data_IF_735342236731
#
_entry.id   IF_735342236731
#
_cell.length_a   1.000
_cell.length_b   1.000
_cell.length_c   1.000
_cell.angle_alpha   90.00
_cell.angle_beta   90.00
_cell.angle_gamma   90.00
#
_symmetry.space_group_name_H-M   'P 1'
#
loop_
_entity.id
_entity.type
_entity.pdbx_description
1 polymer ?
#
# COMPACT_ATOMS: atom_id res chain seq x y z
N UNK A 1 -3.09 17.58 15.47
CA UNK A 1 -2.57 17.97 13.90
C UNK A 1 -1.58 17.47 13.51
N UNK A 2 -1.19 16.48 12.88
CA UNK A 2 0.36 16.26 12.57
C UNK A 2 0.40 16.96 11.29
N UNK A 3 1.21 18.02 11.03
CA UNK A 3 1.86 18.51 9.56
C UNK A 3 2.04 17.65 8.43
N UNK A 4 1.79 18.19 7.53
CA UNK A 4 2.27 17.12 6.11
C UNK A 4 3.50 17.90 6.19
N UNK A 5 4.46 17.19 6.21
CA UNK A 5 5.88 17.40 6.12
C UNK A 5 5.86 16.83 4.47
N UNK A 6 5.60 17.47 3.43
CA UNK A 6 5.97 17.13 2.43
C UNK A 6 7.37 17.20 2.13
N UNK A 7 8.21 16.04 2.22
CA UNK A 7 9.74 15.67 2.27
C UNK A 7 9.75 16.00 0.95
N UNK A 8 11.00 16.40 -0.03
CA UNK A 8 11.29 16.44 -0.73
C UNK A 8 11.98 15.27 -1.51
N UNK A 9 11.96 14.98 -2.57
CA UNK A 9 12.31 13.54 -3.54
C UNK A 9 14.05 13.08 -2.51
N UNK A 10 14.37 12.05 -2.06
CA UNK A 10 15.62 12.21 -1.05
C UNK A 10 15.97 10.61 -2.11
N UNK A 11 16.42 10.69 -2.51
CA UNK A 11 17.52 9.31 -3.40
C UNK A 11 16.69 8.46 -4.16
N UNK A 12 17.46 7.67 -4.71
CA UNK A 12 16.44 6.44 -5.94
C UNK A 12 16.33 5.36 -4.98
N UNK A 13 16.39 5.57 -3.80
CA UNK A 13 16.90 4.04 -2.99
C UNK A 13 15.18 4.00 -2.15
N UNK A 14 14.36 4.19 -2.55
CA UNK A 14 12.82 3.78 -2.01
C UNK A 14 12.09 2.97 -2.82
N UNK A 15 12.21 1.93 -3.51
CA UNK A 15 11.87 1.01 -4.02
C UNK A 15 10.76 0.07 -3.49
N UNK A 16 9.66 -0.03 -3.42
CA UNK A 16 9.19 -1.62 -2.46
C UNK A 16 9.11 -2.16 -3.91
N UNK A 17 10.20 -3.22 -4.33
CA UNK A 17 10.11 -4.10 -4.53
C UNK A 17 8.76 -5.28 -4.70
N UNK A 18 8.39 -5.40 -5.89
CA UNK A 18 7.25 -6.38 -6.25
C UNK A 18 7.52 -7.85 -6.05
N UNK A 19 6.83 -8.50 -4.59
CA UNK A 19 6.94 -9.80 -4.54
C UNK A 19 5.70 -10.35 -5.12
N UNK A 20 6.09 -11.11 -6.27
CA UNK A 20 5.02 -11.45 -7.09
C UNK A 20 3.90 -11.85 -6.44
N UNK A 21 2.37 -11.14 -6.53
CA UNK A 21 1.40 -11.91 -6.21
C UNK A 21 1.09 -12.04 -4.65
N UNK A 22 2.10 -10.99 -3.83
CA UNK A 22 1.82 -11.00 -2.62
C UNK A 22 1.43 -9.86 -2.02
N UNK A 23 0.79 -9.57 -1.39
CA UNK A 23 0.01 -8.91 -0.53
C UNK A 23 0.28 -7.95 0.35
N UNK A 24 1.19 -7.25 0.48
CA UNK A 24 2.11 -6.19 1.66
C UNK A 24 0.67 -5.23 2.30
N UNK A 25 1.39 -5.41 3.78
CA UNK A 25 0.22 -4.54 4.45
C UNK A 25 0.92 -3.71 5.87
N UNK A 26 0.52 -2.65 6.02
CA UNK A 26 0.46 -1.37 6.81
C UNK A 26 -0.58 -1.33 7.39
N UNK A 27 -0.45 -1.41 8.62
CA UNK A 27 -1.78 -0.47 9.70
C UNK A 27 -1.62 0.78 10.37
N UNK A 28 -2.70 1.52 10.20
CA UNK A 28 -2.61 2.94 10.31
C UNK A 28 -4.02 3.30 10.97
N UNK A 29 -3.85 4.36 11.75
CA UNK A 29 -4.82 5.10 12.40
C UNK A 29 -5.11 6.35 11.69
N UNK A 30 -6.58 6.41 11.09
CA UNK A 30 -7.27 7.45 10.76
C UNK A 30 -8.05 8.32 11.66
N UNK A 31 -7.44 9.80 12.32
CA UNK A 31 -7.98 10.30 13.14
C UNK A 31 -9.15 11.20 12.64
N UNK A 32 -9.43 11.19 11.20
CA UNK A 32 -10.03 12.18 10.87
C UNK A 32 -10.89 11.35 10.03
N UNK A 33 -12.68 12.28 9.49
CA UNK A 33 -13.97 11.31 8.80
C UNK A 33 -13.15 11.95 6.81
N UNK A 34 -12.74 11.02 6.08
CA UNK A 34 -12.79 11.34 4.74
C UNK A 34 -13.35 10.60 3.61
N UNK A 35 -12.90 10.90 2.80
CA UNK A 35 -13.98 10.55 1.60
C UNK A 35 -13.16 9.73 0.19
N UNK A 36 -12.69 8.61 -0.04
CA UNK A 36 -11.91 8.40 -1.07
C UNK A 36 -12.15 8.05 -2.49
N UNK A 37 -12.01 8.85 -3.46
CA UNK A 37 -12.32 8.44 -4.98
C UNK A 37 -11.48 8.31 -5.77
N UNK A 38 -10.70 9.12 -5.67
CA UNK A 38 -9.12 8.63 -6.36
C UNK A 38 -8.15 7.85 -5.63
N UNK A 39 -7.41 6.65 -6.46
CA UNK A 39 -6.04 6.52 -5.71
C UNK A 39 -4.75 6.61 -6.70
N UNK A 40 -3.93 7.70 -6.23
CA UNK A 40 -2.43 8.12 -7.02
C UNK A 40 -1.65 7.38 -6.76
N UNK A 41 -0.59 6.95 -7.16
CA UNK A 41 0.61 6.11 -7.24
C UNK A 41 1.24 6.40 -7.71
N UNK A 42 3.16 6.25 -7.47
CA UNK A 42 4.18 6.17 -8.68
C UNK A 42 4.57 4.81 -9.17
N UNK A 43 4.92 4.61 -10.00
CA UNK A 43 5.89 3.37 -10.55
C UNK A 43 6.95 3.75 -10.84
N UNK A 44 8.32 3.30 -10.34
CA UNK A 44 9.46 3.43 -10.06
C UNK A 44 10.06 2.56 -11.09
N UNK A 45 10.29 1.49 -11.47
CA UNK A 45 10.63 0.71 -12.18
C UNK A 45 9.63 -0.02 -12.82
N UNK A 46 9.32 0.20 -14.40
CA UNK A 46 7.90 -0.41 -15.41
C UNK A 46 8.48 -2.53 -15.54
N UNK A 47 7.05 -2.80 -15.21
CA UNK A 47 7.37 -3.98 -16.19
C UNK A 47 5.63 -4.46 -17.07
N UNK A 48 6.66 -4.64 -18.40
CA UNK A 48 5.04 -4.88 -19.54
C UNK A 48 4.70 -6.22 -19.16
N UNK A 49 2.91 -6.00 -19.26
CA UNK A 49 2.31 -7.25 -19.42
C UNK A 49 1.66 -7.29 -17.55
N UNK A 50 2.50 -6.43 -17.18
CA UNK A 50 1.58 -6.57 -15.47
C UNK A 50 0.99 -5.02 -14.61
N UNK A 51 0.91 -5.69 -13.44
CA UNK A 51 -0.72 -4.95 -12.76
C UNK A 51 0.05 -4.69 -11.41
N UNK A 52 0.07 -3.80 -10.59
CA UNK A 52 -0.25 -3.05 -9.19
C UNK A 52 -1.47 -2.78 -8.44
N UNK A 53 -1.99 -2.97 -7.76
CA UNK A 53 -2.78 -2.88 -6.76
C UNK A 53 -2.66 -2.45 -5.41
N UNK A 54 -3.58 -1.20 -4.98
CA UNK A 54 -3.69 -0.68 -3.49
C UNK A 54 -4.69 -0.65 -3.14
N UNK A 55 -4.83 -0.27 -1.74
CA UNK A 55 -6.44 -0.30 -1.06
C UNK A 55 -6.32 -0.07 0.37
N UNK A 56 -7.26 -0.06 0.78
CA UNK A 56 -7.66 -0.05 2.43
C UNK A 56 -8.36 -0.90 2.54
N UNK A 57 -8.22 -2.16 3.79
CA UNK A 57 -8.77 -2.62 4.58
C UNK A 57 -9.31 -2.08 5.96
N UNK A 58 -10.40 -2.64 6.44
CA UNK A 58 -11.14 -2.45 7.40
C UNK A 58 -10.63 -3.23 8.70
N UNK A 59 -10.28 -2.87 9.97
CA UNK A 59 -9.47 -3.51 10.83
C UNK A 59 -10.17 -4.76 11.06
N UNK A 60 -11.17 -5.41 10.60
CA UNK A 60 -11.86 -6.94 10.31
C UNK A 60 -10.71 -7.33 8.97
N UNK A 61 -10.16 -6.84 8.38
CA UNK A 61 -9.50 -7.35 7.47
C UNK A 61 -10.18 -7.49 6.09
N UNK A 62 -11.56 -6.68 5.86
CA UNK A 62 -12.17 -6.92 4.53
C UNK A 62 -11.53 -5.43 3.83
N UNK A 63 -11.76 -6.21 2.64
CA UNK A 63 -11.78 -4.64 1.59
C UNK A 63 -12.58 -3.59 1.98
N UNK A 64 -12.45 -2.50 1.91
CA UNK A 64 -12.72 -1.36 1.80
C UNK A 64 -12.90 -0.79 0.43
N UNK A 65 -11.81 -0.25 -0.11
CA UNK A 65 -11.18 0.86 -1.62
C UNK A 65 -10.07 -0.25 -2.05
N UNK A 66 -10.55 0.04 -3.24
CA UNK A 66 -9.37 -0.67 -4.17
C UNK A 66 -9.12 -0.09 -5.46
N UNK A 67 -7.67 0.46 -5.83
CA UNK A 67 -7.43 0.57 -7.39
C UNK A 67 -7.93 -0.13 -8.15
N UNK A 68 -7.74 -1.55 -8.09
CA UNK A 68 -8.02 -2.56 -9.08
C UNK A 68 -6.62 -2.71 -9.54
N UNK A 69 -6.48 -3.47 -10.76
CA UNK A 69 -5.17 -3.85 -11.50
C UNK A 69 -4.89 -2.58 -12.19
N UNK A 70 -4.06 -1.87 -11.93
CA UNK A 70 -3.58 -0.58 -12.34
C UNK A 70 -2.20 -1.18 -13.02
N UNK A 71 -2.18 -0.63 -14.45
CA UNK A 71 -0.63 -1.73 -15.37
C UNK A 71 0.50 -0.85 -14.77
N UNK A 72 1.54 -1.27 -14.84
CA UNK A 72 3.01 -0.98 -14.82
C UNK A 72 4.06 -0.40 -15.76
N UNK A 73 2.99 -0.98 -17.22
CA UNK A 73 3.84 -1.16 -18.67
C UNK A 73 5.11 0.66 -18.54
N UNK A 74 4.60 1.43 -17.65
CA UNK A 74 5.20 2.62 -17.76
C UNK A 74 5.36 3.21 -16.74
N UNK A 75 6.44 3.72 -16.37
CA UNK A 75 6.89 4.47 -15.22
C UNK A 75 5.72 5.98 -15.04
N UNK A 76 5.87 6.26 -13.49
CA UNK A 76 5.39 7.62 -13.08
C UNK A 76 4.05 7.82 -12.70
N UNK A 77 3.54 8.82 -12.53
CA UNK A 77 2.15 8.53 -12.28
C UNK A 77 1.05 7.98 -12.39
N UNK A 78 0.36 7.03 -11.43
CA UNK A 78 -1.10 6.35 -11.97
C UNK A 78 -2.38 6.58 -10.94
N UNK A 79 -3.05 6.69 -11.43
CA UNK A 79 -4.25 7.25 -10.79
C UNK A 79 -5.69 6.10 -11.18
N UNK A 80 -5.96 5.33 -10.08
CA UNK A 80 -7.62 4.89 -10.55
C UNK A 80 -8.55 5.57 -9.92
N UNK A 81 -9.91 5.84 -10.19
CA UNK A 81 -11.11 6.22 -10.27
C UNK A 81 -11.46 5.11 -9.31
N UNK A 82 -12.35 5.49 -7.93
CA UNK A 82 -13.34 4.35 -7.06
C UNK A 82 -14.24 5.04 -6.63
N UNK A 83 -15.41 3.93 -6.43
CA UNK A 83 -16.42 4.22 -6.33
C UNK A 83 -16.27 4.66 -4.60
N UNK A 84 -16.95 6.34 -4.64
CA UNK A 84 -16.83 7.02 -3.44
C UNK A 84 -17.18 5.90 -2.18
N UNK A 85 -16.12 6.05 -1.28
CA UNK A 85 -16.01 5.25 -0.08
C UNK A 85 -15.91 6.45 0.91
N UNK A 86 -16.43 6.45 1.97
CA UNK A 86 -16.74 7.29 3.40
C UNK A 86 -15.94 6.16 4.23
N UNK A 87 -14.57 6.62 4.84
CA UNK A 87 -14.10 6.07 5.99
C UNK A 87 -14.17 6.79 6.81
N UNK A 88 -14.59 6.68 8.15
CA UNK A 88 -14.76 7.32 9.58
C UNK A 88 -13.56 7.31 10.17
N UNK A 89 -13.22 7.62 11.19
CA UNK A 89 -12.18 8.00 12.49
C UNK A 89 -11.60 6.60 13.06
N UNK A 90 -10.50 6.08 12.60
CA UNK A 90 -10.40 4.60 13.09
C UNK A 90 -9.44 3.95 12.12
N UNK A 91 -9.11 2.49 12.88
CA UNK A 91 -7.97 1.72 12.86
C UNK A 91 -8.28 0.94 11.41
N UNK A 92 -7.68 1.05 10.23
CA UNK A 92 -7.40 0.31 8.78
C UNK A 92 -6.02 -0.39 8.69
N UNK A 93 -6.44 -0.55 7.65
CA UNK A 93 -4.76 -1.61 7.12
C UNK A 93 -4.29 -0.80 5.73
N UNK A 94 -3.34 -0.07 4.97
CA UNK A 94 -2.85 0.16 3.33
C UNK A 94 -2.85 -1.09 3.27
N UNK A 95 -3.11 -1.48 2.07
CA UNK A 95 -2.53 -2.73 1.10
C UNK A 95 -2.28 -2.37 0.18
N UNK A 96 -0.77 -3.37 -0.89
CA UNK A 96 -0.80 -3.25 -1.46
C UNK A 96 -0.13 -4.50 -2.26
N UNK A 97 0.22 -4.52 -3.81
CA UNK A 97 0.52 -5.86 -4.30
C UNK A 97 0.84 -5.16 -6.36
N UNK A 98 1.78 -5.97 -6.22
CA UNK A 98 2.37 -5.91 -7.88
C UNK A 98 2.39 -7.85 -8.19
N UNK A 99 1.58 -8.21 -9.27
CA UNK A 99 2.02 -9.43 -9.94
C UNK A 99 2.95 -9.69 -11.10
N UNK A 100 4.43 -8.74 -10.82
CA UNK A 100 5.70 -8.55 -11.17
C UNK A 100 7.10 -8.87 -10.35
N UNK A 101 7.83 -9.33 -10.50
CA UNK A 101 9.09 -9.42 -9.71
C UNK A 101 10.05 -8.55 -9.94
N UNK A 102 10.00 -7.27 -11.28
CA UNK A 102 11.20 -6.52 -11.66
C UNK A 102 10.18 -4.98 -11.33
N UNK A 103 9.19 -4.63 -11.36
CA UNK A 103 8.43 -3.71 -11.16
C UNK A 103 8.25 -3.24 -9.55
N UNK A 104 8.31 -2.09 -9.45
CA UNK A 104 8.25 -1.71 -8.23
C UNK A 104 7.84 0.15 -8.49
N UNK A 105 7.16 0.41 -6.93
CA UNK A 105 6.27 1.59 -6.42
C UNK A 105 7.56 2.89 -5.75
N UNK A 106 7.16 3.73 -6.06
CA UNK A 106 8.08 4.50 -5.46
C UNK A 106 7.50 4.22 -4.43
N UNK A 107 8.22 4.58 -2.93
CA UNK A 107 7.86 4.62 -1.35
C UNK A 107 8.79 5.20 -1.11
N UNK A 108 9.07 5.23 0.69
CA UNK A 108 8.76 6.08 1.92
C UNK A 108 10.74 5.56 1.66
N UNK A 109 11.72 6.12 1.65
CA UNK A 109 12.68 5.92 1.92
C UNK A 109 13.38 5.30 3.45
N UNK A 110 14.01 4.59 3.91
CA UNK A 110 14.13 4.22 5.27
C UNK A 110 13.58 4.20 6.28
N UNK A 111 12.28 3.71 5.85
CA UNK A 111 11.13 2.69 6.76
C UNK A 111 11.99 1.81 6.61
N UNK A 112 13.03 1.49 7.36
CA UNK A 112 13.87 0.21 7.69
C UNK A 112 13.74 -0.01 9.26
N UNK A 113 13.31 -1.45 9.88
CA UNK A 113 13.42 -2.48 10.80
C UNK A 113 13.23 -1.72 11.99
N UNK A 114 14.13 -0.55 12.59
CA UNK A 114 13.85 0.74 13.75
C UNK A 114 12.62 1.29 14.52
N UNK A 115 11.93 2.02 12.72
CA UNK A 115 10.47 2.76 12.54
C UNK A 115 9.82 1.90 12.72
N UNK A 116 9.45 1.50 12.23
CA UNK A 116 8.67 -0.68 12.03
C UNK A 116 8.90 -1.29 13.40
N UNK A 117 10.03 -1.45 14.03
CA UNK A 117 10.11 -1.78 15.68
C UNK A 117 9.28 -0.87 16.55
N UNK A 118 9.38 0.04 16.50
CA UNK A 118 8.45 1.62 17.15
C UNK A 118 7.05 0.75 16.66
N UNK A 119 6.14 0.97 16.07
CA UNK A 119 5.10 0.47 15.73
C UNK A 119 4.31 -0.89 15.94
N UNK A 120 5.35 -1.97 15.84
CA UNK A 120 5.28 -3.46 15.89
C UNK A 120 5.42 -3.67 17.16
N UNK A 121 6.06 -3.01 18.20
CA UNK A 121 7.00 -3.46 19.72
C UNK A 121 5.66 -3.30 20.60
N UNK A 122 3.87 -4.35 20.14
CA UNK A 122 3.33 -4.51 21.29
C UNK A 122 2.38 -5.77 20.75
N UNK A 123 2.49 -5.88 19.03
CA UNK A 123 1.28 -7.06 18.88
C UNK A 123 1.59 -7.81 17.25
N UNK A 124 1.95 -8.74 17.27
CA UNK A 124 2.04 -8.75 15.81
C UNK A 124 1.98 -9.20 14.62
N UNK A 125 0.73 -8.01 14.09
CA UNK A 125 0.07 -7.92 12.89
C UNK A 125 0.00 -6.89 12.49
N UNK A 126 0.78 -6.08 12.88
CA UNK A 126 0.53 -4.59 12.09
C UNK A 126 1.20 -3.96 10.91
N UNK A 127 2.33 -5.12 10.48
CA UNK A 127 3.23 -4.53 9.27
C UNK A 127 2.98 -6.27 8.88
N UNK A 128 3.19 -6.42 7.38
CA UNK A 128 3.39 -7.71 7.05
C UNK A 128 2.85 -8.42 5.81
N UNK A 129 3.05 -9.68 5.50
CA UNK A 129 2.30 -10.15 4.05
C UNK A 129 0.74 -10.93 4.83
N UNK A 130 -0.31 -10.51 3.69
CA UNK A 130 -1.36 -11.09 4.11
C UNK A 130 -1.01 -12.66 3.68
N UNK A 131 -2.17 -13.47 3.91
CA UNK A 131 -1.99 -14.97 4.07
C UNK A 131 -3.31 -15.04 2.41
N UNK A 132 -3.48 -14.19 2.20
CA UNK A 132 -4.42 -14.14 0.83
C UNK A 132 -3.62 -13.24 -0.36
N UNK A 133 -3.15 -14.21 -1.31
CA UNK A 133 -2.59 -13.41 -2.44
C UNK A 133 -3.15 -12.64 -3.46
N UNK A 134 -2.99 -11.82 -4.29
CA UNK A 134 -3.48 -11.38 -4.93
C UNK A 134 -3.37 -11.66 -6.09
N UNK A 135 -4.37 -11.27 -7.21
CA UNK A 135 -4.64 -12.65 -8.40
C UNK A 135 -3.96 -11.53 -9.61
N UNK A 136 -3.30 -11.35 -10.80
CA UNK A 136 -3.23 -10.33 -11.86
C UNK A 136 -3.13 -9.11 -11.19
N UNK A 137 -2.34 -8.74 -10.05
CA UNK A 137 -2.25 -6.97 -9.30
C UNK A 137 -3.79 -6.76 -8.53
N UNK A 138 -4.86 -7.18 -8.51
CA UNK A 138 -6.18 -7.00 -8.00
C UNK A 138 -5.80 -7.79 -6.00
N UNK A 139 -6.22 -7.32 -5.67
CA UNK A 139 -6.05 -7.06 -4.04
C UNK A 139 -7.18 -8.13 -3.40
N UNK A 140 -6.96 -8.80 -3.00
CA UNK A 140 -7.93 -10.20 -2.35
C UNK A 140 -9.20 -9.26 -1.59
N UNK A 141 -10.50 -9.77 -1.47
CA UNK A 141 -11.73 -9.67 -0.82
C UNK A 141 -11.14 -9.33 0.69
N UNK A 142 -10.38 -10.34 1.15
CA UNK A 142 -9.96 -10.24 2.58
C UNK A 142 -8.42 -10.40 2.77
N UNK A 143 -7.56 -9.86 3.84
CA UNK A 143 -6.38 -10.64 3.81
C UNK A 143 -5.96 -11.42 4.50
N UNK A 144 -7.23 -12.41 5.32
CA UNK A 144 -6.75 -13.62 5.70
C UNK A 144 -6.07 -13.32 7.11
N UNK A 145 -4.84 -14.45 7.59
CA UNK A 145 -3.77 -14.13 8.64
C UNK A 145 -2.64 -12.80 7.82
N UNK A 146 -1.81 -12.24 8.98
CA UNK A 146 -0.87 -11.30 8.61
C UNK A 146 0.18 -12.18 9.31
N UNK A 147 1.36 -12.63 8.21
CA UNK A 147 2.55 -12.74 8.74
C UNK A 147 3.87 -11.55 8.74
N UNK A 148 4.71 -11.80 9.71
CA UNK A 148 5.47 -10.85 9.93
C UNK A 148 6.36 -10.96 8.65
N UNK A 149 6.45 -9.66 8.87
CA UNK A 149 8.12 -9.44 8.06
C UNK A 149 8.21 -8.22 7.63
N UNK A 150 9.21 -7.60 8.16
CA UNK A 150 9.98 -6.52 8.15
C UNK A 150 10.69 -5.71 7.08
N UNK A 151 10.76 -5.80 6.06
CA UNK A 151 11.63 -5.89 4.95
C UNK A 151 11.37 -5.06 3.41
N UNK A 152 10.47 -5.03 3.79
CA UNK A 152 9.25 -3.97 2.66
C UNK A 152 9.25 -2.29 2.79
N UNK A 153 9.22 -1.88 1.99
CA UNK A 153 9.23 0.09 1.88
C UNK A 153 7.66 0.15 1.82
N UNK A 154 7.14 1.37 2.43
CA UNK A 154 5.61 1.56 2.32
C UNK A 154 5.92 2.66 1.21
N UNK A 155 4.74 2.07 -0.04
CA UNK A 155 4.83 2.93 -1.37
C UNK A 155 3.83 4.19 -0.73
N UNK A 156 4.43 5.45 -1.71
CA UNK A 156 4.00 6.68 -1.27
C UNK A 156 2.43 6.48 -2.08
N UNK A 157 1.33 6.69 -1.71
CA UNK A 157 0.09 6.71 -2.36
C UNK A 157 -0.27 8.09 -2.14
N UNK A 158 -1.28 9.03 -2.83
CA UNK A 158 -2.33 9.91 -2.65
C UNK A 158 -3.71 9.34 -2.76
N UNK A 159 -4.63 9.46 -1.68
CA UNK A 159 -5.89 9.14 -1.49
C UNK A 159 -6.72 10.71 -1.72
N UNK A 160 -7.30 11.03 -2.54
CA UNK A 160 -8.26 11.86 -2.48
C UNK A 160 -9.68 11.84 -2.94
N UNK A 161 -10.65 12.93 -2.15
CA UNK A 161 -12.39 12.56 -2.58
C UNK A 161 -12.91 13.28 -3.99
#
# INVERSE_FOLDING_TARGET
FYAVTIYPHASTDGDTIGTLNLVAVAQFVLPFRVVVRNITFSVAVLEVGKFAGLGIYSVARNRLVHSGAVSVATTGIKTASVTAVTLEPGVYFFAWTLDGLTASLNAVPNLTQGTTAVIASEVATRFGFATNVSVAGVLPATLGGIGENLTFLLPICYMEP
#
